data_IF_622168052260
#
_entry.id   IF_622168052260
#
_cell.length_a   1.000
_cell.length_b   1.000
_cell.length_c   1.000
_cell.angle_alpha   90.00
_cell.angle_beta   90.00
_cell.angle_gamma   90.00
#
_symmetry.space_group_name_H-M   'P 1'
#
loop_
_entity.id
_entity.type
_entity.pdbx_description
1 polymer ?
#
# COMPACT_ATOMS: atom_id res chain seq x y z
N UNK A 1 12.14 -14.16 6.92
CA UNK A 1 12.24 -12.59 7.34
C UNK A 1 12.34 -11.74 5.47
N UNK A 2 11.78 -10.70 5.39
CA UNK A 2 11.40 -10.17 4.29
C UNK A 2 12.74 -9.03 4.03
N UNK A 3 13.46 -8.96 2.98
CA UNK A 3 14.11 -7.85 2.47
C UNK A 3 13.32 -6.75 2.95
N UNK A 4 13.51 -5.33 3.61
CA UNK A 4 12.82 -4.16 3.72
C UNK A 4 12.83 -3.10 3.01
N UNK A 5 12.09 -2.60 2.38
CA UNK A 5 12.10 -1.28 1.54
C UNK A 5 12.04 -0.43 2.19
N UNK A 6 12.63 0.93 2.94
CA UNK A 6 12.29 1.32 3.33
C UNK A 6 11.44 3.04 2.79
N UNK A 7 10.42 3.34 2.96
CA UNK A 7 9.93 4.51 2.11
C UNK A 7 9.72 5.59 3.28
N UNK A 8 9.83 6.59 2.50
CA UNK A 8 9.95 8.13 3.06
C UNK A 8 8.66 8.89 2.05
N UNK A 9 7.51 9.35 2.68
CA UNK A 9 6.65 9.81 1.47
C UNK A 9 6.60 11.39 2.14
N UNK A 10 6.32 12.43 1.50
CA UNK A 10 6.17 13.77 1.66
C UNK A 10 4.53 14.28 1.30
N UNK A 11 3.60 14.56 1.97
CA UNK A 11 2.66 15.13 0.99
C UNK A 11 2.66 16.57 1.46
N UNK A 12 2.57 17.47 0.90
CA UNK A 12 2.88 18.72 0.66
C UNK A 12 1.36 19.56 0.42
N UNK A 13 0.22 19.55 1.54
CA UNK A 13 -1.00 20.15 1.40
C UNK A 13 -1.27 21.79 1.40
N UNK A 14 -1.99 22.32 0.53
CA UNK A 14 -2.50 23.64 0.76
C UNK A 14 -2.92 24.16 1.73
N UNK A 15 -3.57 23.61 2.76
CA UNK A 15 -3.73 24.28 4.09
C UNK A 15 -3.37 22.99 5.32
N UNK A 16 -3.37 23.30 6.49
CA UNK A 16 -3.32 22.22 7.66
C UNK A 16 -4.63 21.52 7.77
N UNK A 17 -5.93 21.91 7.45
CA UNK A 17 -7.10 21.45 7.57
C UNK A 17 -6.91 20.52 6.37
N UNK A 18 -6.71 20.50 4.89
CA UNK A 18 -6.25 19.29 4.31
C UNK A 18 -5.30 18.22 4.62
N UNK A 19 -3.90 18.80 5.05
CA UNK A 19 -3.21 17.70 5.67
C UNK A 19 -3.77 16.88 6.62
N UNK A 20 -4.79 17.84 7.93
CA UNK A 20 -5.91 16.81 8.60
C UNK A 20 -6.71 16.02 8.05
N UNK A 21 -7.12 16.27 7.09
CA UNK A 21 -8.21 15.01 6.17
C UNK A 21 -7.52 13.97 5.52
N UNK A 22 -6.09 14.64 4.93
CA UNK A 22 -5.68 13.47 3.91
C UNK A 22 -5.07 12.63 4.90
N UNK A 23 -4.49 12.91 6.22
CA UNK A 23 -4.06 11.84 7.48
C UNK A 23 -5.21 11.01 8.04
N UNK A 24 -6.59 11.55 8.27
CA UNK A 24 -7.33 10.57 8.90
C UNK A 24 -8.20 9.99 7.14
N UNK A 25 -8.10 10.10 6.43
CA UNK A 25 -8.56 9.33 4.80
C UNK A 25 -7.10 8.25 4.85
N UNK A 26 -6.35 8.34 4.97
CA UNK A 26 -4.90 7.58 4.85
C UNK A 26 -4.79 6.35 6.50
N UNK A 27 -5.23 6.42 7.15
CA UNK A 27 -5.36 6.15 8.60
C UNK A 27 -6.57 5.07 8.85
N UNK A 28 -6.40 4.08 9.63
CA UNK A 28 -7.44 3.17 9.84
C UNK A 28 -7.57 2.75 11.44
N UNK A 29 -8.06 2.03 12.02
CA UNK A 29 -8.18 1.62 12.98
C UNK A 29 -7.19 0.88 14.36
N UNK A 30 -5.91 0.22 12.75
CA UNK A 30 -5.01 -0.76 12.83
C UNK A 30 -3.86 -0.20 12.37
N UNK A 31 -4.07 0.28 11.01
CA UNK A 31 -2.91 0.85 9.89
C UNK A 31 -3.17 2.80 10.70
N UNK A 32 -1.72 3.26 10.43
CA UNK A 32 -1.48 4.70 10.23
C UNK A 32 -1.32 5.03 9.05
N UNK A 33 -0.91 3.91 7.86
CA UNK A 33 -1.31 4.24 6.59
C UNK A 33 -1.49 3.12 6.02
N UNK A 34 -2.88 2.71 5.51
CA UNK A 34 -3.46 1.56 5.46
C UNK A 34 -3.58 1.99 3.98
N UNK A 35 -3.42 0.65 3.20
CA UNK A 35 -3.40 0.51 1.73
C UNK A 35 -4.90 0.09 1.09
N UNK A 36 -5.43 -0.21 2.16
CA UNK A 36 -6.72 -0.97 2.22
C UNK A 36 -7.76 0.24 2.18
N UNK A 37 -6.97 1.71 2.67
CA UNK A 37 -7.84 2.61 2.09
C UNK A 37 -7.65 3.44 0.80
N UNK A 38 -6.77 3.27 0.02
CA UNK A 38 -6.51 3.49 -1.52
C UNK A 38 -7.04 2.19 -2.11
N UNK A 39 -6.67 0.95 -2.05
CA UNK A 39 -7.09 0.02 -3.11
C UNK A 39 -7.21 -1.22 -1.91
N UNK A 40 -8.57 -1.10 -1.75
CA UNK A 40 -8.81 -2.33 -0.73
C UNK A 40 -8.89 -3.64 -1.14
N UNK A 41 -8.33 -4.72 -0.06
CA UNK A 41 -8.25 -6.07 -0.49
C UNK A 41 -9.84 -6.26 -0.52
N UNK A 42 -10.40 -6.97 -1.13
CA UNK A 42 -11.76 -8.09 -0.88
C UNK A 42 -11.56 -9.11 0.19
N UNK A 43 -12.77 -9.24 0.93
CA UNK A 43 -12.82 -9.92 2.11
C UNK A 43 -12.56 -11.34 1.67
N UNK A 44 -12.84 -11.82 0.55
CA UNK A 44 -12.78 -12.76 -0.16
C UNK A 44 -11.85 -13.56 0.04
N UNK A 45 -10.92 -12.71 -0.43
CA UNK A 45 -9.49 -12.92 -0.96
C UNK A 45 -8.81 -12.50 0.39
N UNK A 46 -8.69 -11.96 1.49
CA UNK A 46 -8.09 -11.87 2.84
C UNK A 46 -8.26 -13.10 3.11
N UNK A 47 -9.57 -13.77 3.51
CA UNK A 47 -9.67 -15.11 4.39
C UNK A 47 -9.01 -16.03 3.72
N UNK A 48 -8.18 -16.41 2.19
CA UNK A 48 -7.50 -16.78 1.63
C UNK A 48 -6.23 -17.17 1.67
N UNK A 49 -5.56 -18.68 1.99
CA UNK A 49 -4.22 -18.95 2.36
C UNK A 49 -3.23 -18.85 1.20
N UNK A 50 -1.99 -18.32 1.23
CA UNK A 50 -1.09 -18.34 0.33
C UNK A 50 0.08 -19.78 0.30
N UNK A 51 0.73 -20.38 -0.94
CA UNK A 51 1.37 -21.49 -0.79
C UNK A 51 0.71 -22.26 -2.09
N UNK A 52 1.29 -23.71 -1.66
CA UNK A 52 1.39 -24.76 -2.46
C UNK A 52 -0.15 -24.93 -2.30
N UNK A 53 -1.02 -25.76 -3.38
CA UNK A 53 -2.11 -26.18 -4.32
C UNK A 53 -2.47 -27.33 -2.55
N UNK A 54 -1.52 -27.79 -1.77
CA UNK A 54 -1.72 -28.34 -1.04
C UNK A 54 -1.69 -27.66 0.62
N UNK A 55 -1.44 -26.97 0.64
CA UNK A 55 -1.48 -25.84 1.71
C UNK A 55 -3.31 -25.03 2.00
N UNK A 56 -3.56 -24.97 0.72
CA UNK A 56 -5.04 -24.28 0.52
C UNK A 56 -6.06 -25.04 1.13
N UNK A 57 -7.01 -24.48 1.76
CA UNK A 57 -8.43 -25.53 2.04
C UNK A 57 -9.06 -25.67 1.01
N UNK A 58 -9.86 -26.82 1.15
CA UNK A 58 -10.71 -27.10 0.16
C UNK A 58 -11.78 -26.43 -0.83
N UNK A 59 -12.45 -25.37 0.14
CA UNK A 59 -13.27 -24.66 -0.46
C UNK A 59 -12.84 -23.66 -0.95
N UNK A 60 -11.31 -23.01 -0.50
CA UNK A 60 -10.60 -22.05 -1.96
C UNK A 60 -10.46 -22.67 -2.79
N UNK A 61 -9.73 -23.77 -2.93
CA UNK A 61 -9.67 -24.79 -4.56
C UNK A 61 -10.89 -25.02 -5.37
N UNK A 62 -12.28 -24.99 -4.23
CA UNK A 62 -13.47 -25.34 -5.27
C UNK A 62 -13.64 -23.63 -5.80
N UNK A 63 -13.58 -22.59 -5.09
CA UNK A 63 -13.65 -21.69 -5.52
C UNK A 63 -12.41 -20.65 -6.42
N UNK A 64 -11.68 -21.21 -6.27
CA UNK A 64 -9.98 -20.94 -7.18
C UNK A 64 -10.49 -19.99 -8.67
N UNK A 65 -11.14 -20.61 -9.79
CA UNK A 65 -11.88 -20.29 -10.90
C UNK A 65 -12.22 -18.83 -10.63
N UNK A 66 -13.53 -18.76 -9.65
CA UNK A 66 -14.14 -17.87 -9.59
C UNK A 66 -13.50 -16.83 -9.08
N UNK A 67 -12.82 -16.84 -7.93
CA UNK A 67 -12.10 -16.09 -7.25
C UNK A 67 -10.63 -14.96 -8.39
N UNK A 68 -10.20 -15.86 -9.31
CA UNK A 68 -9.57 -15.62 -10.46
C UNK A 68 -10.27 -14.70 -11.26
N UNK A 69 -11.33 -15.38 -11.91
CA UNK A 69 -12.60 -14.40 -12.80
C UNK A 69 -12.91 -13.35 -11.89
N UNK A 70 -12.96 -12.84 -10.59
CA UNK A 70 -13.55 -12.36 -10.15
C UNK A 70 -12.95 -10.51 -9.38
N UNK A 71 -11.29 -11.58 -9.57
CA UNK A 71 -10.69 -10.75 -8.70
C UNK A 71 -9.43 -10.77 -9.31
N UNK A 72 -8.90 -11.44 -10.60
CA UNK A 72 -7.54 -11.73 -10.60
C UNK A 72 -6.57 -13.19 -9.97
N UNK A 73 -7.04 -13.25 -9.10
CA UNK A 73 -6.31 -13.77 -7.81
C UNK A 73 -7.06 -14.83 -7.01
N UNK A 74 -6.58 -15.94 -6.84
CA UNK A 74 -7.27 -16.59 -5.85
C UNK A 74 -6.64 -17.08 -4.51
N UNK A 75 -5.40 -15.89 -3.96
CA UNK A 75 -5.43 -15.93 -2.66
C UNK A 75 -4.58 -14.72 -3.11
N UNK A 76 -4.11 -14.03 -0.97
CA UNK A 76 -4.32 -12.86 -0.53
C UNK A 76 -2.43 -11.89 -1.56
N UNK A 77 -1.40 -13.30 -1.15
CA UNK A 77 -0.38 -12.89 -1.04
C UNK A 77 -0.28 -12.48 -3.17
N UNK A 78 -0.74 -13.34 -4.06
CA UNK A 78 -0.51 -13.14 -5.60
C UNK A 78 -1.80 -11.64 -5.61
N UNK A 79 -2.46 -11.13 -4.73
CA UNK A 79 -3.33 -10.29 -5.47
C UNK A 79 -2.39 -8.67 -4.84
N UNK A 80 -1.97 -9.28 -3.54
CA UNK A 80 -1.09 -8.18 -2.77
C UNK A 80 -0.58 -7.49 -3.20
N UNK A 81 0.42 -8.55 -3.97
CA UNK A 81 1.44 -8.07 -4.86
C UNK A 81 1.55 -7.58 -6.23
N UNK A 82 0.42 -8.31 -6.58
CA UNK A 82 0.08 -7.44 -8.17
C UNK A 82 -1.16 -6.14 -7.74
N UNK A 83 -1.57 -5.90 -6.88
CA UNK A 83 -2.37 -4.40 -6.62
C UNK A 83 -2.03 -3.37 -5.75
N UNK A 84 -1.00 -4.27 -4.68
CA UNK A 84 -0.15 -2.93 -3.85
C UNK A 84 1.07 -2.93 -4.24
N UNK A 85 1.09 -3.98 -5.26
CA UNK A 85 3.00 -4.01 -5.71
C UNK A 85 4.01 -4.51 -4.91
N UNK A 86 3.44 -4.99 -3.40
CA UNK A 86 4.32 -5.03 -2.14
C UNK A 86 3.51 -6.18 -1.58
N UNK A 87 3.92 -7.31 -0.63
CA UNK A 87 3.46 -8.61 -0.17
C UNK A 87 2.59 -8.46 1.14
N UNK A 88 2.72 -7.16 1.82
CA UNK A 88 2.49 -7.18 3.15
C UNK A 88 1.45 -5.29 3.39
N UNK A 89 0.34 -4.92 3.96
CA UNK A 89 0.43 -3.45 3.87
C UNK A 89 1.77 -2.78 5.12
N UNK A 90 1.72 -1.59 4.52
CA UNK A 90 2.71 -0.60 5.43
C UNK A 90 2.98 -1.42 7.22
N UNK A 91 4.50 -1.28 7.58
CA UNK A 91 4.85 -1.93 8.61
C UNK A 91 5.24 -0.78 8.78
N UNK A 92 5.60 -0.89 10.05
CA UNK A 92 6.84 0.09 10.96
C UNK A 92 6.10 1.43 10.94
N UNK A 93 5.18 1.66 10.80
CA UNK A 93 4.80 2.81 10.12
C UNK A 93 5.08 4.70 11.52
N UNK A 94 5.68 5.36 10.69
CA UNK A 94 5.69 6.99 11.90
C UNK A 94 5.07 7.46 11.00
N UNK A 95 4.52 8.52 11.71
CA UNK A 95 3.61 9.61 10.18
C UNK A 95 4.10 11.25 11.78
N UNK A 96 4.45 12.25 10.50
CA UNK A 96 4.07 13.22 11.73
C UNK A 96 3.87 14.80 10.56
N UNK A 97 3.20 15.18 11.31
CA UNK A 97 2.55 16.63 10.88
C UNK A 97 2.91 17.99 11.33
N UNK A 98 3.12 18.94 10.58
CA UNK A 98 3.75 20.22 10.75
C UNK A 98 3.14 21.32 10.12
N UNK A 99 2.18 21.37 10.18
CA UNK A 99 1.03 22.17 9.67
C UNK A 99 0.75 21.82 8.57
N UNK A 100 0.71 22.33 7.54
CA UNK A 100 0.53 21.85 6.27
C UNK A 100 1.23 20.57 5.34
N UNK A 101 2.16 20.25 6.20
CA UNK A 101 3.04 18.99 5.58
C UNK A 101 3.22 17.80 6.66
N UNK A 102 2.82 16.75 5.43
CA UNK A 102 2.09 15.61 6.27
C UNK A 102 3.38 14.45 5.40
N UNK A 103 4.34 13.80 6.92
CA UNK A 103 5.28 12.91 6.12
C UNK A 103 5.16 11.61 6.92
N UNK A 104 5.32 10.52 6.07
CA UNK A 104 5.45 9.44 6.56
C UNK A 104 6.78 8.41 6.14
N UNK A 105 7.33 7.82 7.27
CA UNK A 105 8.02 6.94 7.10
C UNK A 105 7.61 5.32 7.21
N UNK A 106 7.45 4.26 6.62
CA UNK A 106 7.33 3.17 6.98
C UNK A 106 8.27 1.39 6.19
N UNK A 107 7.70 0.77 6.15
CA UNK A 107 8.74 -0.04 5.56
C UNK A 107 7.59 -1.19 4.40
N UNK A 108 8.08 -1.71 3.70
CA UNK A 108 7.55 -2.52 3.16
C UNK A 108 8.03 -4.13 2.55
N UNK A 109 7.55 -5.20 2.36
CA UNK A 109 8.07 -6.09 2.22
C UNK A 109 8.68 -6.45 1.04
N UNK A 110 9.87 -6.65 0.54
CA UNK A 110 10.35 -6.83 -0.51
C UNK A 110 10.86 -5.98 -1.71
N UNK A 111 9.43 -5.17 -2.15
CA UNK A 111 9.87 -4.26 -2.96
C UNK A 111 8.97 -2.47 -2.74
N UNK A 112 9.20 -1.80 -3.01
CA UNK A 112 8.18 -0.53 -2.77
C UNK A 112 6.87 -0.61 -3.47
N UNK A 113 5.83 -0.08 -2.90
CA UNK A 113 4.61 -0.37 -3.38
C UNK A 113 4.31 0.31 -4.56
N UNK A 114 4.36 0.53 -5.80
CA UNK A 114 4.55 1.03 -6.94
C UNK A 114 2.79 1.10 -7.06
N UNK A 115 2.29 0.17 -7.50
CA UNK A 115 0.60 0.12 -7.37
C UNK A 115 0.11 1.07 -6.54
N UNK A 116 0.25 1.16 -5.44
CA UNK A 116 -0.18 2.20 -4.08
C UNK A 116 0.16 3.45 -4.48
N UNK A 117 1.25 3.25 -5.17
CA UNK A 117 1.75 5.32 -5.62
C UNK A 117 1.29 5.59 -7.05
N UNK A 118 1.10 4.75 -7.97
CA UNK A 118 0.25 5.24 -9.05
C UNK A 118 -1.18 5.16 -8.57
N UNK A 119 -1.77 4.79 -7.81
CA UNK A 119 -2.88 5.45 -7.28
C UNK A 119 -2.94 6.44 -6.59
N UNK A 120 -2.20 6.99 -5.78
CA UNK A 120 -1.93 8.18 -5.40
C UNK A 120 -1.67 8.97 -6.58
N UNK A 121 -0.88 8.90 -7.38
CA UNK A 121 -0.84 9.26 -8.49
C UNK A 121 -1.84 9.76 -9.08
N UNK A 122 -2.82 9.24 -9.61
CA UNK A 122 -4.04 9.31 -10.45
C UNK A 122 -4.84 10.08 -9.53
N UNK A 123 -4.98 10.20 -7.88
CA UNK A 123 -5.72 10.60 -7.19
C UNK A 123 -5.49 12.17 -6.90
N UNK A 124 -4.08 12.45 -7.61
CA UNK A 124 -4.11 14.15 -8.18
C UNK A 124 -4.63 14.82 -8.86
N UNK A 125 -5.33 13.79 -10.00
CA UNK A 125 -6.55 14.76 -10.67
C UNK A 125 -7.07 15.20 -10.02
N UNK A 126 -7.86 13.94 -8.94
CA UNK A 126 -9.07 14.57 -8.50
C UNK A 126 -9.28 15.24 -6.87
N UNK A 127 -8.84 14.00 -5.64
CA UNK A 127 -9.05 14.32 -4.41
C UNK A 127 -7.98 15.36 -3.83
N UNK A 128 -6.74 14.97 -4.36
CA UNK A 128 -5.56 14.93 -3.91
C UNK A 128 -5.14 16.55 -4.97
N UNK A 129 -5.93 17.16 -5.50
CA UNK A 129 -5.83 18.09 -6.96
C UNK A 129 -4.19 19.20 -6.38
N UNK A 130 -4.51 19.51 -5.16
CA UNK A 130 -3.60 20.50 -4.84
C UNK A 130 -2.59 20.07 -3.89
N UNK A 131 -2.20 18.81 -3.86
CA UNK A 131 -1.43 18.13 -3.11
C UNK A 131 -0.20 17.59 -3.76
N UNK A 132 0.98 18.41 -3.23
CA UNK A 132 2.40 17.46 -4.03
C UNK A 132 2.50 16.63 -3.25
N UNK A 133 3.28 15.50 -3.17
CA UNK A 133 3.68 14.31 -2.96
C UNK A 133 5.18 14.65 -3.32
N UNK A 134 6.09 13.86 -2.78
CA UNK A 134 7.02 13.15 -3.04
C UNK A 134 7.50 11.87 -1.83
N UNK A 135 8.20 10.89 -2.95
CA UNK A 135 8.05 10.09 -2.30
C UNK A 135 9.52 9.36 -2.67
N UNK A 136 10.01 8.68 -1.74
CA UNK A 136 11.26 8.25 -1.82
C UNK A 136 11.66 6.59 -1.03
N UNK A 137 11.94 5.90 -1.67
CA UNK A 137 12.30 4.45 -1.39
C UNK A 137 14.09 4.25 -1.39
N UNK A 138 14.35 3.64 -0.05
CA UNK A 138 15.39 2.69 -0.01
C UNK A 138 15.62 1.24 -0.12
N UNK A 139 16.20 -0.02 -1.14
CA UNK A 139 15.91 -0.52 -1.03
C UNK A 139 17.10 -1.66 -0.47
N UNK A 140 16.84 -2.55 0.70
CA UNK A 140 17.62 -3.28 1.74
C UNK A 140 18.60 -3.95 0.99
N UNK A 141 18.76 -4.55 0.30
CA UNK A 141 19.18 -5.51 -0.97
C UNK A 141 20.30 -4.08 -1.50
N UNK A 142 21.48 -3.89 -1.44
CA UNK A 142 22.19 -3.13 -1.88
C UNK A 142 21.75 -1.76 -1.54
N UNK A 143 20.93 -1.64 -0.75
CA UNK A 143 20.81 -0.34 -0.20
C UNK A 143 20.46 1.29 -1.34
N UNK A 144 20.02 0.76 -2.41
CA UNK A 144 19.51 1.63 -3.18
C UNK A 144 18.11 2.74 -3.16
N UNK A 145 19.11 3.54 -3.06
CA UNK A 145 17.71 4.92 -3.80
C UNK A 145 17.44 4.79 -4.57
N UNK A 146 15.73 5.19 -4.84
CA UNK A 146 15.11 5.32 -5.89
C UNK A 146 14.02 6.09 -5.18
N UNK A 147 13.56 7.01 -6.10
CA UNK A 147 12.83 8.10 -6.34
C UNK A 147 11.72 8.03 -7.38
N UNK A 148 10.37 7.56 -5.99
CA UNK A 148 9.08 7.10 -6.67
C UNK A 148 7.98 8.40 -7.79
N UNK A 149 7.91 9.36 -6.67
CA UNK A 149 7.74 10.75 -7.21
C UNK A 149 8.53 12.03 -6.80
N UNK A 150 8.68 12.83 -8.08
CA UNK A 150 9.12 13.64 -7.43
C UNK A 150 8.86 15.54 -6.80
#
# INVERSE_FOLDING_TARGET
MPNWTENNVTFVCKTKEGADQLKSLLESKEEKFDFNNITPMPIEIKETVSGSENSKPDWQKEQSEELIKKYGHDNWRDWSNDKWGTKWNACHTKVTQTKNLLTYSFDTAWDAPREIVETICELQKTILKNVKIQWECVHEDGRQFEQLVA
#
